data_IF_270054116473
#
_entry.id   IF_270054116473
#
_cell.length_a   1.000
_cell.length_b   1.000
_cell.length_c   1.000
_cell.angle_alpha   90.00
_cell.angle_beta   90.00
_cell.angle_gamma   90.00
#
_symmetry.space_group_name_H-M   'P 1'
#
loop_
_entity.id
_entity.type
_entity.pdbx_description
1 polymer ?
#
# COMPACT_ATOMS: atom_id res chain seq x y z
N UNK A 1 7.26 11.45 22.17
CA UNK A 1 8.07 10.93 20.87
C UNK A 1 9.28 12.14 20.60
N UNK A 2 10.69 11.05 19.72
CA UNK A 2 11.65 12.06 19.76
C UNK A 2 11.94 12.43 18.51
N UNK A 3 10.77 12.46 17.75
CA UNK A 3 10.98 12.70 16.69
C UNK A 3 9.49 12.68 15.64
N UNK A 4 8.78 13.78 15.29
CA UNK A 4 7.94 14.10 14.68
C UNK A 4 7.10 13.03 13.43
N UNK A 5 6.01 12.53 13.52
CA UNK A 5 5.39 11.38 12.47
C UNK A 5 4.59 12.15 11.81
N UNK A 6 3.81 11.94 10.55
CA UNK A 6 3.18 12.24 9.69
C UNK A 6 2.25 11.68 9.32
N UNK A 7 0.95 11.44 8.68
CA UNK A 7 0.39 10.16 7.95
C UNK A 7 -0.74 10.75 7.02
N UNK A 8 -0.40 10.58 5.82
CA UNK A 8 -1.54 10.79 4.73
C UNK A 8 -2.29 9.69 4.94
N UNK A 9 -3.81 10.17 5.02
CA UNK A 9 -4.38 9.24 4.84
C UNK A 9 -5.42 9.12 3.26
N UNK A 10 -5.19 8.15 2.93
CA UNK A 10 -6.07 7.93 1.48
C UNK A 10 -7.04 7.14 1.39
N UNK A 11 -8.04 7.67 0.52
CA UNK A 11 -9.19 6.87 0.47
C UNK A 11 -9.45 6.77 -1.17
N UNK A 12 -9.96 5.25 -1.56
CA UNK A 12 -9.85 5.23 -2.79
C UNK A 12 -10.84 6.11 -3.49
N UNK A 13 -10.60 6.86 -4.59
CA UNK A 13 -11.69 7.68 -5.31
C UNK A 13 -13.01 6.89 -5.44
N UNK A 14 -13.13 5.38 -5.41
CA UNK A 14 -14.03 4.00 -6.27
C UNK A 14 -14.29 3.52 -4.69
N UNK A 15 -14.22 4.02 -3.59
CA UNK A 15 -14.74 3.19 -2.81
C UNK A 15 -16.23 3.03 -2.49
N UNK A 16 -16.52 2.27 -2.62
CA UNK A 16 -18.47 2.13 -2.27
C UNK A 16 -18.64 3.48 -0.72
N UNK A 17 -17.24 3.60 -0.11
CA UNK A 17 -17.55 4.36 1.80
C UNK A 17 -16.72 5.87 1.53
N UNK A 18 -17.28 6.96 1.51
CA UNK A 18 -16.83 8.00 1.55
C UNK A 18 -16.26 7.80 3.11
N UNK A 19 -15.40 7.84 3.32
CA UNK A 19 -14.49 8.24 4.65
C UNK A 19 -14.03 9.66 5.04
N UNK A 20 -14.01 10.08 3.86
CA UNK A 20 -13.03 11.31 4.12
C UNK A 20 -13.58 12.48 5.14
N UNK A 21 -14.95 12.45 5.08
CA UNK A 21 -15.34 13.48 6.05
C UNK A 21 -15.04 13.25 7.51
N UNK A 22 -15.26 11.79 7.50
CA UNK A 22 -14.85 11.31 9.20
C UNK A 22 -13.35 11.36 9.07
N UNK A 23 -12.31 11.15 8.36
CA UNK A 23 -10.97 11.32 8.88
C UNK A 23 -10.82 12.99 8.85
N UNK A 24 -11.83 13.88 8.19
CA UNK A 24 -11.24 15.46 8.72
C UNK A 24 -12.33 15.76 9.87
N UNK A 25 -13.08 15.19 10.66
CA UNK A 25 -13.91 15.33 11.89
C UNK A 25 -13.03 14.86 12.46
N UNK A 26 -12.08 14.02 12.48
CA UNK A 26 -11.35 13.75 13.75
C UNK A 26 -9.64 14.45 13.88
N UNK A 27 -9.86 15.39 12.45
CA UNK A 27 -8.63 16.65 12.60
C UNK A 27 -7.36 15.93 12.05
N UNK A 28 -7.45 14.87 11.24
CA UNK A 28 -6.45 14.18 10.48
C UNK A 28 -6.23 14.56 8.93
N UNK A 29 -5.03 14.60 8.08
CA UNK A 29 -5.43 14.70 6.50
C UNK A 29 -5.44 13.72 6.02
N UNK A 30 -6.19 14.23 4.87
CA UNK A 30 -6.28 13.07 3.78
C UNK A 30 -6.61 13.32 2.63
N UNK A 31 -6.75 12.46 1.39
CA UNK A 31 -7.31 13.20 -0.15
C UNK A 31 -7.24 11.65 -0.47
N UNK A 32 -8.52 11.67 -1.23
CA UNK A 32 -9.03 10.95 -2.48
C UNK A 32 -8.00 10.47 -3.36
N UNK A 33 -7.76 9.18 -4.26
CA UNK A 33 -6.43 9.00 -4.84
C UNK A 33 -7.45 7.46 -5.82
N UNK A 34 -6.95 7.63 -7.32
CA UNK A 34 -7.38 6.55 -7.89
C UNK A 34 -5.78 5.80 -8.05
N UNK A 35 -5.87 4.62 -7.61
CA UNK A 35 -4.31 3.92 -7.50
C UNK A 35 -3.74 3.69 -8.56
N UNK A 36 -4.84 3.41 -9.72
CA UNK A 36 -4.52 3.76 -11.13
C UNK A 36 -4.35 4.39 -12.26
N UNK A 37 -4.12 5.59 -11.72
CA UNK A 37 -3.66 6.88 -11.95
C UNK A 37 -1.96 7.14 -10.73
N UNK A 38 -1.70 8.46 -11.10
CA UNK A 38 0.05 8.86 -10.67
C UNK A 38 -0.84 9.70 -9.66
N UNK A 39 -0.02 9.20 -7.98
CA UNK A 39 -0.22 9.89 -6.85
C UNK A 39 0.58 11.63 -7.28
N UNK A 40 -0.30 12.45 -6.18
CA UNK A 40 0.17 13.67 -6.77
C UNK A 40 1.22 14.43 -5.46
N UNK A 41 2.18 13.29 -5.74
CA UNK A 41 3.42 13.80 -4.27
C UNK A 41 4.42 13.40 -5.15
N UNK A 42 5.89 14.11 -4.84
CA UNK A 42 6.85 13.73 -5.16
C UNK A 42 7.33 12.25 -4.99
N UNK A 43 8.62 11.82 -5.66
CA UNK A 43 9.00 10.27 -5.52
C UNK A 43 9.84 10.46 -4.22
N UNK A 44 9.57 9.40 -3.68
CA UNK A 44 10.36 8.90 -1.97
C UNK A 44 9.85 10.28 -1.13
N UNK A 45 9.03 9.88 -0.97
CA UNK A 45 7.46 10.51 -0.13
C UNK A 45 7.93 10.04 1.09
N UNK A 46 7.78 8.82 1.29
CA UNK A 46 7.20 8.18 2.44
C UNK A 46 8.28 7.46 3.01
N UNK A 47 8.09 7.18 4.41
CA UNK A 47 8.86 5.43 4.34
C UNK A 47 8.40 4.34 4.87
N UNK A 48 6.75 4.52 4.89
CA UNK A 48 5.88 3.36 5.08
C UNK A 48 4.74 3.70 4.34
N UNK A 49 4.01 2.52 3.72
CA UNK A 49 2.91 2.57 3.05
C UNK A 49 2.16 1.45 3.57
N UNK A 50 1.07 1.74 3.95
CA UNK A 50 -0.16 0.67 4.13
C UNK A 50 -1.22 0.18 3.53
N UNK A 51 -1.29 -0.59 2.77
CA UNK A 51 -2.54 -0.55 2.19
C UNK A 51 -3.49 -1.53 2.45
N UNK A 52 -4.96 -1.71 2.59
CA UNK A 52 -5.67 -2.66 2.86
C UNK A 52 -6.53 -3.16 1.74
N UNK A 53 -7.17 -3.80 1.74
CA UNK A 53 -8.05 -4.28 0.63
C UNK A 53 -7.52 -3.38 -0.57
N UNK A 54 -6.51 -2.67 -1.19
CA UNK A 54 -6.78 -2.00 -2.35
C UNK A 54 -5.81 -2.93 -3.73
N UNK A 55 -5.89 -3.74 -3.56
CA UNK A 55 -5.47 -4.55 -4.70
C UNK A 55 -6.33 -5.49 -4.88
N UNK A 56 -7.09 -6.12 -4.24
CA UNK A 56 -8.77 -6.51 -4.38
C UNK A 56 -9.26 -5.34 -4.57
N UNK A 57 -9.43 -4.36 -4.71
CA UNK A 57 -10.60 -3.41 -4.97
C UNK A 57 -10.28 -3.00 -6.67
N UNK A 58 -8.69 -2.74 -6.90
CA UNK A 58 -8.77 -2.74 -8.15
C UNK A 58 -7.99 -3.45 -9.19
N UNK A 59 -8.43 -4.73 -8.50
CA UNK A 59 -8.06 -5.67 -9.34
C UNK A 59 -8.42 -6.10 -10.85
N UNK A 60 -9.51 -5.45 -10.82
CA UNK A 60 -10.31 -5.73 -12.73
C UNK A 60 -10.62 -4.35 -13.16
N UNK A 61 -10.09 -3.33 -12.55
CA UNK A 61 -9.87 -2.02 -13.12
C UNK A 61 -8.55 -1.73 -14.03
N UNK A 62 -7.41 -1.70 -13.11
CA UNK A 62 -6.46 -1.70 -13.44
C UNK A 62 -5.12 -3.14 -13.41
N UNK A 63 -4.06 -2.82 -14.31
CA UNK A 63 -2.99 -3.97 -13.84
C UNK A 63 -2.36 -3.51 -12.16
N UNK A 64 -2.19 -4.99 -11.50
CA UNK A 64 -1.34 -4.78 -9.98
C UNK A 64 -0.20 -4.21 -10.38
N UNK A 65 0.31 -4.04 -11.33
CA UNK A 65 1.80 -3.57 -12.26
C UNK A 65 1.84 -2.15 -11.79
N UNK A 66 0.99 -1.36 -12.10
CA UNK A 66 0.31 0.24 -12.14
C UNK A 66 0.69 0.66 -10.62
N UNK A 67 -0.30 -0.22 -9.59
CA UNK A 67 -0.44 0.37 -9.01
C UNK A 67 1.18 0.23 -7.86
N UNK A 68 2.11 -1.08 -8.06
CA UNK A 68 3.38 -1.30 -7.48
C UNK A 68 4.12 -0.46 -8.15
N UNK A 69 4.43 0.03 -9.58
CA UNK A 69 4.77 0.75 -9.67
C UNK A 69 5.20 2.46 -8.87
N UNK A 70 3.47 3.24 -8.59
CA UNK A 70 3.52 3.82 -8.30
C UNK A 70 3.97 4.09 -6.63
N UNK A 71 4.06 3.09 -6.07
CA UNK A 71 4.25 2.93 -4.45
C UNK A 71 5.53 2.93 -4.59
N UNK A 72 6.37 2.12 -5.76
CA UNK A 72 7.74 2.43 -5.89
C UNK A 72 8.37 3.73 -5.76
N UNK A 73 7.39 4.69 -7.16
CA UNK A 73 8.00 5.74 -7.19
C UNK A 73 8.07 6.57 -6.04
N UNK A 74 6.84 6.39 -4.65
CA UNK A 74 6.23 6.67 -3.97
C UNK A 74 7.39 6.74 -2.78
N UNK A 75 7.75 5.31 -2.43
CA UNK A 75 8.86 4.94 -1.35
C UNK A 75 10.03 5.17 -1.19
N UNK A 76 10.28 5.68 -0.46
CA UNK A 76 11.79 5.98 0.15
C UNK A 76 12.57 4.55 -0.06
N UNK A 77 14.00 4.76 -0.41
CA UNK A 77 14.62 3.48 -0.11
C UNK A 77 14.77 2.89 0.82
N UNK A 78 14.55 1.14 1.43
CA UNK A 78 14.57 1.04 2.42
C UNK A 78 13.60 1.23 3.15
N UNK A 79 12.56 1.95 2.35
CA UNK A 79 10.84 2.39 2.82
C UNK A 79 10.60 0.89 3.21
N UNK A 80 9.24 0.90 3.37
CA UNK A 80 8.31 -0.57 3.88
C UNK A 80 6.87 -0.72 3.38
N UNK A 81 6.24 -1.53 3.23
CA UNK A 81 5.04 -1.74 2.17
C UNK A 81 4.10 -2.44 3.14
N UNK A 82 3.41 -2.52 4.02
CA UNK A 82 2.19 -3.74 4.21
C UNK A 82 1.27 -3.48 3.64
N UNK A 83 0.25 -4.65 3.09
CA UNK A 83 -0.35 -5.18 2.06
C UNK A 83 -1.10 -6.15 3.02
N UNK A 84 -2.36 -5.40 3.11
CA UNK A 84 -3.46 -6.35 3.90
C UNK A 84 -4.76 -6.86 2.35
N UNK A 85 -4.64 -7.97 1.92
CA UNK A 85 -5.49 -8.38 1.25
C UNK A 85 -5.99 -10.01 1.04
N UNK A 86 -6.85 -10.63 0.27
CA UNK A 86 -6.64 -12.10 0.23
C UNK A 86 -5.39 -12.83 -0.35
N UNK A 87 -5.01 -13.90 0.02
CA UNK A 87 -3.83 -14.25 0.08
C UNK A 87 -3.79 -14.74 -1.37
N UNK A 88 -4.78 -15.17 -2.35
CA UNK A 88 -4.60 -15.45 -3.80
C UNK A 88 -4.43 -13.98 -4.45
N UNK A 89 -4.96 -12.30 -3.63
CA UNK A 89 -4.14 -11.34 -4.39
C UNK A 89 -2.55 -11.21 -3.89
N UNK A 90 -2.04 -11.02 -2.89
CA UNK A 90 -1.21 -11.48 -2.45
C UNK A 90 0.07 -11.87 -3.15
N UNK A 91 -0.42 -13.07 -2.98
CA UNK A 91 0.47 -14.07 -4.09
C UNK A 91 0.69 -13.48 -5.39
N UNK A 92 -0.10 -12.69 -6.11
CA UNK A 92 0.43 -12.24 -7.12
C UNK A 92 1.14 -10.97 -7.33
N UNK A 93 0.78 -10.30 -6.11
CA UNK A 93 1.34 -9.15 -5.25
C UNK A 93 2.97 -9.60 -5.46
N UNK A 94 3.33 -10.45 -4.67
CA UNK A 94 4.29 -10.89 -4.10
C UNK A 94 5.45 -11.40 -5.39
N UNK A 95 4.95 -11.95 -6.63
CA UNK A 95 5.58 -12.49 -7.88
C UNK A 95 6.07 -11.15 -8.33
N UNK A 96 5.18 -9.89 -8.17
CA UNK A 96 5.56 -8.91 -8.84
C UNK A 96 6.49 -8.42 -8.51
N UNK A 97 6.51 -8.00 -6.82
CA UNK A 97 7.70 -7.43 -6.16
C UNK A 97 8.81 -8.19 -5.97
N UNK A 98 9.09 -9.03 -6.08
CA UNK A 98 9.97 -10.37 -6.39
C UNK A 98 11.22 -9.81 -7.54
N UNK A 99 10.24 -9.55 -8.64
CA UNK A 99 10.61 -9.17 -9.48
C UNK A 99 11.34 -7.56 -9.90
N UNK A 100 10.74 -7.19 -8.92
CA UNK A 100 11.35 -5.89 -8.33
C UNK A 100 12.12 -5.65 -7.33
N UNK A 101 12.44 -6.35 -7.13
CA UNK A 101 13.79 -6.87 -6.37
C UNK A 101 13.24 -6.32 -4.73
N UNK A 102 12.37 -6.08 -4.64
CA UNK A 102 11.42 -5.65 -2.60
C UNK A 102 12.11 -6.96 -1.79
N UNK A 103 12.19 -7.29 -0.76
CA UNK A 103 11.96 -8.43 -0.19
C UNK A 103 11.05 -8.30 0.92
N UNK A 104 10.14 -9.07 0.32
CA UNK A 104 8.88 -9.44 0.76
C UNK A 104 8.12 -11.06 1.24
N UNK A 105 7.47 -10.79 2.38
CA UNK A 105 6.78 -11.91 3.11
C UNK A 105 5.59 -11.94 3.32
N UNK A 106 4.63 -13.27 3.43
CA UNK A 106 3.49 -13.10 3.64
C UNK A 106 3.30 -13.84 4.64
N UNK A 107 2.53 -13.07 6.01
CA UNK A 107 2.28 -13.53 7.12
C UNK A 107 0.73 -13.74 7.56
N UNK A 108 0.90 -14.67 8.47
CA UNK A 108 -0.80 -14.61 8.90
C UNK A 108 -1.52 -13.65 9.80
N UNK A 109 -2.97 -13.59 9.43
CA UNK A 109 -3.95 -12.45 10.01
C UNK A 109 -4.02 -12.45 11.37
N UNK A 110 -4.14 -11.37 12.57
CA UNK A 110 -3.96 -11.83 14.06
C UNK A 110 -4.86 -12.31 14.25
N UNK A 111 -6.04 -12.73 13.84
CA UNK A 111 -6.53 -13.52 14.11
C UNK A 111 -6.57 -15.40 14.15
N UNK A 112 -5.18 -15.85 13.04
CA UNK A 112 -4.81 -16.64 12.98
C UNK A 112 -4.75 -17.26 11.60
N UNK A 113 -4.14 -18.49 11.44
CA UNK A 113 -3.78 -18.54 9.62
C UNK A 113 -4.53 -19.75 8.98
N UNK A 114 -5.50 -19.63 9.57
CA UNK A 114 -7.14 -20.04 9.13
C UNK A 114 -8.10 -18.63 8.07
N UNK A 115 -7.75 -17.29 8.70
CA UNK A 115 -8.19 -16.43 7.92
C UNK A 115 -7.45 -16.08 6.86
N UNK A 116 -8.62 -16.59 5.25
CA UNK A 116 -8.29 -16.12 3.76
C UNK A 116 -7.48 -14.69 3.95
N UNK A 117 -7.96 -13.75 4.45
CA UNK A 117 -6.92 -12.30 4.37
C UNK A 117 -5.70 -12.75 5.01
N UNK A 118 -4.70 -12.00 4.10
CA UNK A 118 -3.25 -12.17 5.56
C UNK A 118 -2.68 -10.90 4.84
N UNK A 119 -1.58 -10.88 5.41
CA UNK A 119 -0.36 -9.37 5.74
C UNK A 119 0.89 -9.74 4.57
N UNK A 120 1.27 -8.83 3.52
CA UNK A 120 2.15 -9.04 3.12
C UNK A 120 3.17 -7.59 3.47
N UNK A 121 4.61 -8.55 4.16
CA UNK A 121 5.14 -7.23 4.37
C UNK A 121 6.71 -7.44 3.37
N UNK A 122 6.48 -6.06 2.90
CA UNK A 122 8.09 -5.98 1.80
C UNK A 122 8.32 -5.02 1.69
N UNK A 123 9.87 -5.22 1.91
CA UNK A 123 10.77 -3.85 1.77
C UNK A 123 11.47 -3.25 0.66
N UNK A 124 11.87 -2.18 0.25
CA UNK A 124 12.14 -1.86 -0.90
C UNK A 124 13.43 -2.02 -0.42
N UNK A 125 14.50 -2.80 -2.08
CA UNK A 125 15.72 -2.23 -1.44
C UNK A 125 16.54 -1.20 -2.34
N UNK A 126 17.87 -0.78 -1.51
CA UNK A 126 18.55 0.56 -1.37
C UNK A 126 19.47 -0.31 -2.88
N UNK A 127 19.61 0.38 -4.08
CA UNK A 127 19.86 -0.01 -5.67
C UNK A 127 21.21 0.73 -5.08
N UNK A 128 22.32 0.42 -4.88
CA UNK A 128 23.69 0.92 -5.24
C UNK A 128 23.45 0.22 -6.74
N UNK A 129 23.98 1.15 -7.77
CA UNK A 129 24.19 1.16 -9.01
C UNK A 129 25.79 0.44 -8.95
#
# INVERSE_FOLDING_TARGET
MKYPVWVMNVVPADSDQDTLGVIYERGFIGTYQDWCEAFSTYPRTYDLLHADGVFGTYQDRCDTTYILLEMDRILRPEGTVIIRDMVEVLTKVRAITDGMRWKSQIMDHESGPFNPEKILVAVKTYRTG
#
